data_IF_960260381266
#
_entry.id   IF_960260381266
#
_cell.length_a   1.000
_cell.length_b   1.000
_cell.length_c   1.000
_cell.angle_alpha   90.00
_cell.angle_beta   90.00
_cell.angle_gamma   90.00
#
_symmetry.space_group_name_H-M   'P 1'
#
loop_
_entity.id
_entity.type
_entity.pdbx_description
1 polymer ?
#
# COMPACT_ATOMS: atom_id res chain seq x y z
N UNK A 1 45.97 -25.60 11.62
CA UNK A 1 45.12 -25.43 9.98
C UNK A 1 43.39 -25.76 9.80
N UNK A 2 43.15 -24.96 11.47
CA UNK A 2 41.83 -24.39 11.55
C UNK A 2 41.36 -22.85 11.64
N UNK A 3 42.99 -22.40 11.73
CA UNK A 3 42.46 -20.57 12.42
C UNK A 3 42.82 -19.82 10.82
N UNK A 4 43.24 -20.31 9.73
CA UNK A 4 43.24 -19.83 8.30
C UNK A 4 42.32 -19.41 7.56
N UNK A 5 41.11 -20.31 7.82
CA UNK A 5 39.89 -19.83 7.07
C UNK A 5 38.73 -18.81 7.54
N UNK A 6 38.81 -18.64 9.19
CA UNK A 6 37.98 -17.93 9.26
C UNK A 6 38.46 -16.44 9.18
N UNK A 7 39.63 -16.25 9.52
CA UNK A 7 39.64 -14.81 9.00
C UNK A 7 39.94 -14.36 7.55
N UNK A 8 39.68 -15.47 6.57
CA UNK A 8 39.13 -14.92 4.94
C UNK A 8 38.40 -14.72 4.85
N UNK A 9 37.29 -15.59 5.87
CA UNK A 9 35.51 -15.41 5.75
C UNK A 9 35.09 -14.04 6.17
N UNK A 10 35.55 -13.59 7.54
CA UNK A 10 35.35 -12.16 7.83
C UNK A 10 36.01 -11.25 7.09
N UNK A 11 36.96 -11.17 6.45
CA UNK A 11 37.40 -10.61 5.34
C UNK A 11 36.55 -10.04 4.13
N UNK A 12 36.32 -11.36 3.94
CA UNK A 12 35.13 -11.34 2.63
C UNK A 12 33.97 -11.09 2.87
N UNK A 13 32.87 -11.00 4.24
CA UNK A 13 32.08 -10.68 4.92
C UNK A 13 32.23 -8.99 4.95
N UNK A 14 33.48 -8.70 5.43
CA UNK A 14 33.31 -7.19 5.91
C UNK A 14 33.34 -6.52 4.37
N UNK A 15 34.69 -6.49 3.36
CA UNK A 15 34.65 -5.88 1.94
C UNK A 15 33.09 -6.22 1.28
N UNK A 16 32.14 -7.58 1.55
CA UNK A 16 31.08 -7.62 0.67
C UNK A 16 29.79 -6.37 1.25
N UNK A 17 29.94 -6.52 2.76
CA UNK A 17 28.91 -5.28 3.48
C UNK A 17 29.58 -3.79 2.67
N UNK A 18 31.30 -3.70 2.97
CA UNK A 18 31.44 -2.59 2.17
C UNK A 18 30.87 -2.18 1.09
N UNK A 19 30.85 -2.99 0.16
CA UNK A 19 30.40 -2.82 -1.34
C UNK A 19 28.62 -2.48 -1.19
N UNK A 20 27.84 -3.33 -0.44
CA UNK A 20 26.26 -3.05 -0.03
C UNK A 20 26.29 -1.53 0.01
N UNK A 21 26.81 -1.23 1.17
CA UNK A 21 26.73 0.30 1.84
C UNK A 21 27.32 1.15 0.74
N UNK A 22 28.01 1.12 -0.28
CA UNK A 22 28.38 2.16 -1.11
C UNK A 22 27.31 1.91 -2.09
N UNK A 23 26.87 0.85 -2.61
CA UNK A 23 25.81 0.73 -3.54
C UNK A 23 24.76 1.50 -3.19
N UNK A 24 24.13 1.09 -1.92
CA UNK A 24 23.02 1.47 -1.48
C UNK A 24 23.22 3.41 -1.31
N UNK A 25 24.22 3.92 -0.78
CA UNK A 25 24.21 5.54 -0.74
C UNK A 25 24.33 6.08 -2.16
N UNK A 26 25.08 5.02 -3.20
CA UNK A 26 25.13 5.53 -4.55
C UNK A 26 23.86 5.84 -5.41
N UNK A 27 22.84 4.71 -4.71
CA UNK A 27 21.49 4.78 -5.39
C UNK A 27 20.61 5.46 -4.64
N UNK A 28 20.55 5.79 -3.72
CA UNK A 28 19.58 6.54 -2.80
C UNK A 28 20.00 8.13 -3.11
N UNK A 29 21.84 8.27 -3.31
CA UNK A 29 22.01 9.90 -4.16
C UNK A 29 21.52 10.12 -5.28
N UNK A 30 20.92 9.32 -6.22
CA UNK A 30 21.10 9.90 -7.42
C UNK A 30 19.53 9.86 -7.50
N UNK A 31 18.59 9.30 -7.29
CA UNK A 31 17.11 9.03 -6.80
C UNK A 31 16.94 10.75 -5.47
N UNK A 32 17.22 10.93 -4.66
CA UNK A 32 17.33 11.94 -4.04
C UNK A 32 17.83 13.53 -4.98
N UNK A 33 18.56 13.06 -6.03
CA UNK A 33 19.04 14.08 -6.57
C UNK A 33 20.48 15.07 -5.72
N UNK A 34 21.21 14.43 -4.81
CA UNK A 34 21.91 14.46 -3.79
C UNK A 34 23.45 14.74 -3.79
N UNK A 35 24.38 15.07 -3.35
CA UNK A 35 25.62 14.72 -3.47
C UNK A 35 25.62 13.65 -2.96
N UNK A 36 26.71 12.26 -3.20
CA UNK A 36 26.88 11.16 -2.42
C UNK A 36 27.78 11.11 -1.48
N UNK A 37 28.88 12.81 -1.05
CA UNK A 37 29.42 12.94 0.22
C UNK A 37 28.78 13.21 1.22
N UNK A 38 27.87 13.61 0.80
CA UNK A 38 26.37 14.33 1.80
C UNK A 38 25.46 13.36 2.39
N UNK A 39 25.42 12.27 2.00
CA UNK A 39 25.11 10.77 2.59
C UNK A 39 26.07 10.06 3.19
N UNK A 40 25.04 9.90 4.95
CA UNK A 40 25.97 9.06 5.67
C UNK A 40 24.34 7.80 5.88
N UNK A 41 25.31 6.83 6.98
CA UNK A 41 23.95 5.46 6.82
C UNK A 41 23.31 6.43 8.33
N UNK A 42 23.37 7.04 9.24
CA UNK A 42 22.28 7.76 9.89
C UNK A 42 21.37 9.21 8.98
N UNK A 43 22.02 9.22 7.66
CA UNK A 43 20.80 10.40 7.10
C UNK A 43 19.74 9.51 6.68
N UNK A 44 18.14 10.50 6.87
CA UNK A 44 17.07 10.21 7.29
C UNK A 44 16.91 10.36 5.27
N UNK A 45 16.22 9.40 5.18
CA UNK A 45 15.64 9.32 3.62
C UNK A 45 14.71 10.01 3.16
N UNK A 46 13.56 10.00 4.01
CA UNK A 46 12.28 11.53 4.18
C UNK A 46 12.92 13.06 4.43
N UNK A 47 13.06 12.51 5.43
CA UNK A 47 13.29 14.18 5.83
C UNK A 47 14.52 14.79 5.72
N UNK A 48 15.35 14.20 5.80
CA UNK A 48 16.83 14.98 5.59
C UNK A 48 17.04 14.71 3.80
N UNK A 49 16.35 14.33 3.02
CA UNK A 49 16.95 13.90 1.05
C UNK A 49 15.23 14.51 0.78
N UNK A 50 14.63 14.82 1.18
CA UNK A 50 13.27 15.48 0.72
C UNK A 50 12.41 13.95 -0.47
N UNK A 51 12.82 13.06 -0.01
CA UNK A 51 12.59 11.72 -0.98
C UNK A 51 10.92 11.30 -0.63
N UNK A 52 10.02 12.17 -1.62
CA UNK A 52 8.71 11.51 -1.98
C UNK A 52 8.18 10.16 -2.23
N UNK A 53 6.85 10.43 -1.86
CA UNK A 53 6.38 8.81 -2.07
C UNK A 53 6.58 8.31 -3.21
N UNK A 54 6.63 8.77 -4.74
CA UNK A 54 7.05 8.49 -5.96
C UNK A 54 8.62 8.06 -6.29
N UNK A 55 9.20 8.77 -5.89
CA UNK A 55 11.15 8.74 -6.28
C UNK A 55 11.61 7.41 -4.95
N UNK A 56 10.70 7.31 -3.74
CA UNK A 56 10.81 6.13 -3.21
C UNK A 56 10.15 4.63 -3.53
N UNK A 57 9.27 4.42 -4.26
CA UNK A 57 9.13 3.63 -4.98
C UNK A 57 10.13 3.15 -6.37
N UNK A 58 10.87 4.51 -7.07
CA UNK A 58 11.77 4.12 -8.12
C UNK A 58 13.29 4.02 -6.91
N UNK A 59 13.15 4.58 -5.58
CA UNK A 59 14.73 3.52 -5.01
C UNK A 59 14.14 2.51 -4.74
N UNK A 60 13.43 1.61 -4.57
CA UNK A 60 13.19 0.27 -4.00
C UNK A 60 12.86 -0.47 -5.35
N UNK A 61 12.37 -0.04 -6.57
CA UNK A 61 13.00 -0.93 -7.74
C UNK A 61 14.07 -1.18 -8.14
N UNK A 62 15.49 0.03 -7.94
CA UNK A 62 16.64 -0.07 -8.61
C UNK A 62 17.55 -1.00 -7.86
N UNK A 63 17.04 -0.27 -5.89
CA UNK A 63 17.56 -1.04 -5.01
C UNK A 63 17.24 -3.40 -5.12
N UNK A 64 16.14 -3.28 -5.89
CA UNK A 64 15.37 -4.51 -6.06
C UNK A 64 16.45 -5.33 -7.50
N UNK A 65 16.05 -4.27 -7.94
CA UNK A 65 17.02 -4.61 -9.82
C UNK A 65 18.42 -4.77 -9.34
N UNK A 66 19.33 -4.07 -8.82
CA UNK A 66 20.78 -3.38 -8.67
C UNK A 66 21.08 -5.22 -7.60
N UNK A 67 20.11 -5.37 -6.19
CA UNK A 67 20.69 -6.11 -5.25
C UNK A 67 20.14 -7.52 -4.94
N UNK A 68 19.10 -8.01 -6.69
CA UNK A 68 18.33 -9.02 -6.92
C UNK A 68 17.72 -9.21 -5.72
N UNK A 69 17.06 -9.13 -4.83
CA UNK A 69 16.16 -9.04 -3.57
C UNK A 69 15.35 -8.35 -3.57
N UNK A 70 14.14 -8.78 -2.66
CA UNK A 70 13.04 -8.33 -2.78
C UNK A 70 12.96 -6.86 -1.61
N UNK A 71 12.74 -5.84 -1.81
CA UNK A 71 13.03 -4.79 -0.67
C UNK A 71 11.46 -4.16 -0.50
N UNK A 72 11.15 -5.19 0.77
CA UNK A 72 9.45 -4.29 0.84
C UNK A 72 9.97 -2.77 1.47
N UNK A 73 9.80 -2.04 0.73
CA UNK A 73 9.96 -0.27 1.59
C UNK A 73 9.05 -0.13 2.71
N UNK A 74 9.71 0.03 3.75
CA UNK A 74 9.76 0.16 4.97
C UNK A 74 9.82 1.34 5.42
N UNK A 75 8.37 2.03 4.89
CA UNK A 75 8.29 3.69 4.83
C UNK A 75 7.94 4.27 6.53
N UNK A 76 8.76 4.51 7.07
CA UNK A 76 8.31 5.33 8.48
C UNK A 76 9.65 6.84 8.03
N UNK A 77 8.68 8.02 8.89
CA UNK A 77 9.25 9.14 8.96
C UNK A 77 10.91 9.01 9.35
N UNK A 78 11.38 8.11 9.89
CA UNK A 78 13.09 7.98 10.71
C UNK A 78 13.42 7.19 10.07
N UNK A 79 13.21 6.57 8.63
CA UNK A 79 13.84 5.52 8.29
C UNK A 79 15.40 5.96 7.36
N UNK A 80 16.16 5.49 7.91
CA UNK A 80 17.56 6.56 7.50
C UNK A 80 18.53 5.00 6.37
N UNK A 81 19.17 5.59 5.96
CA UNK A 81 20.23 4.54 4.91
C UNK A 81 20.77 3.32 5.21
N UNK A 82 21.01 3.06 6.87
CA UNK A 82 21.02 2.15 7.49
C UNK A 82 20.60 1.09 7.22
N UNK A 83 19.28 1.72 7.64
CA UNK A 83 17.39 0.59 7.37
C UNK A 83 17.42 0.12 6.01
N UNK A 84 18.21 0.54 5.30
CA UNK A 84 18.42 0.32 4.07
C UNK A 84 19.21 -0.99 3.66
N UNK A 85 20.70 -0.65 4.13
CA UNK A 85 21.63 -1.72 4.10
C UNK A 85 21.24 -2.51 4.34
N UNK A 86 20.32 -2.80 6.03
CA UNK A 86 20.16 -3.92 6.79
C UNK A 86 19.50 -5.28 5.90
N UNK A 87 18.39 -4.17 5.50
CA UNK A 87 17.20 -4.68 4.23
C UNK A 87 17.81 -5.53 3.41
N UNK A 88 18.77 -4.54 2.54
CA UNK A 88 19.29 -5.44 1.39
C UNK A 88 20.22 -6.82 1.95
N UNK A 89 21.30 -6.43 2.81
CA UNK A 89 21.80 -7.25 3.62
C UNK A 89 21.23 -8.53 4.13
N UNK A 90 20.08 -8.51 4.71
CA UNK A 90 19.19 -9.38 5.29
C UNK A 90 18.05 -10.07 4.40
N UNK A 91 18.05 -9.79 3.52
CA UNK A 91 17.21 -10.67 2.17
C UNK A 91 17.95 -11.50 1.64
N UNK A 92 19.51 -11.30 2.07
CA UNK A 92 20.07 -12.53 1.43
C UNK A 92 20.27 -13.69 2.17
N UNK A 93 19.11 -13.91 3.31
CA UNK A 93 19.20 -14.85 4.30
C UNK A 93 17.36 -15.35 4.06
N UNK A 94 16.30 -14.47 3.99
CA UNK A 94 15.22 -14.82 4.16
C UNK A 94 14.14 -15.29 2.58
N UNK A 95 15.01 -15.14 1.63
CA UNK A 95 13.90 -15.58 0.83
C UNK A 95 13.35 -16.98 0.96
N UNK A 96 13.25 -17.61 1.33
CA UNK A 96 12.93 -18.92 2.04
C UNK A 96 11.90 -18.97 3.14
N UNK A 97 11.58 -17.85 4.07
CA UNK A 97 10.66 -17.46 4.68
C UNK A 97 9.19 -16.80 4.85
N UNK A 98 9.40 -15.96 3.69
CA UNK A 98 8.26 -14.76 3.62
C UNK A 98 7.39 -15.20 2.16
N UNK A 99 7.50 -16.70 1.82
CA UNK A 99 6.46 -17.69 0.67
C UNK A 99 5.29 -17.94 1.25
N UNK A 100 5.34 -17.94 3.02
CA UNK A 100 4.24 -18.68 3.04
C UNK A 100 3.69 -17.90 4.12
N UNK A 101 3.16 -16.76 4.69
CA UNK A 101 2.43 -15.98 5.48
C UNK A 101 1.37 -16.22 4.20
N UNK A 102 0.57 -16.86 4.63
CA UNK A 102 -1.09 -17.26 3.74
C UNK A 102 -1.87 -15.75 3.80
N UNK A 103 -1.15 -14.54 3.66
CA UNK A 103 -2.73 -13.65 3.41
C UNK A 103 -2.76 -13.75 1.70
N UNK A 104 -3.35 -15.11 1.16
CA UNK A 104 -4.02 -14.72 0.38
C UNK A 104 -4.21 -13.41 -0.31
N UNK A 105 -4.04 -12.95 -1.30
CA UNK A 105 -4.87 -11.90 -1.91
C UNK A 105 -6.27 -11.93 -2.01
N UNK A 106 -7.50 -10.66 -1.43
CA UNK A 106 -8.12 -10.80 -1.78
C UNK A 106 -9.08 -11.71 -2.84
N UNK A 107 -9.41 -13.06 -2.86
CA UNK A 107 -10.40 -13.93 -3.72
C UNK A 107 -11.08 -12.93 -3.95
N UNK A 108 -11.31 -13.70 -5.27
CA UNK A 108 -12.68 -13.16 -5.71
C UNK A 108 -14.11 -13.32 -4.44
N UNK A 109 -14.74 -12.10 -4.56
CA UNK A 109 -15.86 -12.29 -3.76
C UNK A 109 -17.30 -13.38 -4.27
N UNK A 110 -17.18 -14.10 -3.23
CA UNK A 110 -18.83 -14.59 -3.60
C UNK A 110 -20.12 -14.55 -3.30
N UNK A 111 -20.94 -15.60 -3.27
CA UNK A 111 -22.54 -15.07 -3.03
C UNK A 111 -22.55 -14.86 -1.58
N UNK A 112 -22.06 -15.46 -0.84
CA UNK A 112 -22.28 -15.27 0.70
C UNK A 112 -21.66 -13.51 1.10
N UNK A 113 -20.45 -13.62 0.23
CA UNK A 113 -19.81 -12.26 0.39
C UNK A 113 -20.73 -10.82 0.25
N UNK A 114 -22.04 -11.55 -1.22
CA UNK A 114 -22.76 -10.32 -1.54
C UNK A 114 -24.02 -10.61 -0.58
N UNK A 115 -24.42 -11.69 -0.22
CA UNK A 115 -25.40 -11.98 0.77
C UNK A 115 -25.37 -10.45 1.76
N UNK A 116 -24.25 -10.34 2.76
CA UNK A 116 -23.58 -9.90 3.73
C UNK A 116 -24.07 -8.45 3.45
N UNK A 117 -22.94 -7.96 2.30
CA UNK A 117 -23.39 -6.37 1.14
C UNK A 117 -25.10 -6.13 1.55
N UNK A 118 -25.63 -7.14 0.83
CA UNK A 118 -26.86 -6.82 0.42
C UNK A 118 -27.21 -6.68 2.18
N UNK A 119 -27.44 -7.19 2.63
CA UNK A 119 -27.90 -6.76 4.45
C UNK A 119 -27.20 -6.04 4.96
N UNK A 120 -26.20 -5.35 4.72
CA UNK A 120 -25.44 -3.96 5.56
C UNK A 120 -26.18 -3.06 4.27
N UNK A 121 -26.47 -2.90 3.00
CA UNK A 121 -27.25 -2.07 2.27
C UNK A 121 -28.77 -2.14 2.65
N UNK A 122 -29.26 -2.92 3.14
CA UNK A 122 -30.24 -2.75 3.79
C UNK A 122 -30.54 -1.98 5.22
N UNK A 123 -29.76 -2.49 5.74
CA UNK A 123 -29.50 -1.72 7.33
C UNK A 123 -28.55 -0.09 6.98
N UNK A 124 -28.31 0.32 6.27
CA UNK A 124 -27.72 1.91 5.74
C UNK A 124 -28.77 2.36 5.15
N UNK A 125 -29.75 1.99 4.45
CA UNK A 125 -30.53 2.90 3.99
C UNK A 125 -31.86 2.85 5.30
N UNK A 126 -32.65 1.81 5.59
CA UNK A 126 -33.11 1.98 7.18
C UNK A 126 -32.84 2.93 8.06
N UNK A 127 -31.35 2.89 8.32
CA UNK A 127 -30.67 3.29 9.94
C UNK A 127 -30.60 4.89 9.10
N UNK A 128 -30.11 5.29 7.83
CA UNK A 128 -29.10 6.41 7.34
C UNK A 128 -29.45 6.81 6.93
N UNK A 129 -30.67 7.85 6.26
CA UNK A 129 -30.82 8.71 5.42
C UNK A 129 -30.04 8.80 4.18
N UNK A 130 -29.62 7.91 4.08
CA UNK A 130 -28.36 7.50 2.79
C UNK A 130 -28.80 8.16 0.95
N UNK A 131 -28.21 9.44 0.85
CA UNK A 131 -28.58 9.93 -0.44
C UNK A 131 -27.50 9.36 -1.28
N UNK A 132 -27.41 9.52 -2.73
CA UNK A 132 -26.22 9.00 -3.56
C UNK A 132 -26.26 9.65 -4.77
N UNK A 133 -25.61 10.23 -5.32
CA UNK A 133 -25.47 11.20 -6.52
C UNK A 133 -23.96 10.69 -7.14
N UNK A 134 -24.28 10.67 -8.64
CA UNK A 134 -23.06 10.91 -8.97
C UNK A 134 -22.84 9.40 -9.87
N UNK A 135 -23.72 8.33 -9.05
CA UNK A 135 -23.21 7.24 -9.57
C UNK A 135 -23.18 6.29 -11.07
N UNK A 136 -23.78 7.23 -12.06
CA UNK A 136 -23.73 7.35 -12.76
C UNK A 136 -22.26 7.17 -13.54
N UNK A 137 -21.47 8.02 -13.58
CA UNK A 137 -19.95 8.34 -13.20
C UNK A 137 -19.51 7.44 -13.20
N UNK A 138 -19.74 6.86 -12.43
CA UNK A 138 -18.88 4.92 -12.64
C UNK A 138 -19.15 3.93 -13.72
N UNK A 139 -17.81 3.53 -14.18
CA UNK A 139 -17.77 3.21 -15.44
C UNK A 139 -18.28 1.42 -15.34
N UNK A 140 -19.28 1.58 -16.15
CA UNK A 140 -19.82 0.05 -16.12
C UNK A 140 -18.78 -1.24 -16.50
N UNK A 141 -17.45 -0.99 -17.50
CA UNK A 141 -16.59 -1.80 -17.60
C UNK A 141 -15.33 -0.80 -17.64
N UNK A 142 -14.05 -1.84 -17.57
CA UNK A 142 -12.86 -1.63 -17.41
C UNK A 142 -12.62 -1.69 -15.83
N UNK A 143 -11.36 -1.40 -15.64
CA UNK A 143 -10.86 -1.00 -14.01
C UNK A 143 -10.86 0.45 -13.86
N UNK A 144 -11.12 1.16 -12.79
CA UNK A 144 -11.25 1.73 -12.36
C UNK A 144 -10.80 2.30 -10.76
N UNK A 145 -10.54 3.97 -10.47
CA UNK A 145 -9.99 4.34 -9.12
C UNK A 145 -10.86 5.05 -8.85
N UNK A 146 -11.69 4.73 -7.48
CA UNK A 146 -12.20 5.83 -6.64
C UNK A 146 -11.37 6.62 -5.79
N UNK A 147 -11.38 7.65 -5.62
CA UNK A 147 -10.74 8.91 -4.77
C UNK A 147 -11.71 9.21 -3.61
N UNK A 148 -11.53 8.94 -2.65
CA UNK A 148 -12.02 9.56 -1.64
C UNK A 148 -12.17 10.07 -0.61
N UNK A 149 -12.37 11.37 0.43
CA UNK A 149 -12.24 11.46 1.82
C UNK A 149 -12.26 10.33 2.49
N UNK A 150 -11.04 10.12 4.08
CA UNK A 150 -10.65 9.63 4.62
C UNK A 150 -11.52 9.58 5.87
N UNK A 151 -12.83 10.00 6.39
CA UNK A 151 -13.42 10.11 7.59
C UNK A 151 -13.79 9.13 8.77
N UNK A 152 -13.85 8.12 8.51
CA UNK A 152 -14.37 6.74 9.08
C UNK A 152 -14.01 6.02 8.88
N UNK A 153 -14.31 4.82 9.71
CA UNK A 153 -13.76 3.27 9.26
C UNK A 153 -15.26 2.39 8.34
N UNK A 154 -15.90 2.98 8.26
CA UNK A 154 -17.65 2.34 7.29
C UNK A 154 -16.94 3.40 5.74
N UNK A 155 -16.32 4.21 5.64
CA UNK A 155 -16.51 4.67 4.23
C UNK A 155 -16.30 4.29 2.92
N UNK A 156 -15.92 2.81 3.09
CA UNK A 156 -15.70 2.20 2.04
C UNK A 156 -17.22 1.74 2.02
N UNK A 157 -17.68 1.18 3.03
CA UNK A 157 -19.12 0.70 2.66
C UNK A 157 -19.88 1.65 2.15
N UNK A 158 -19.87 2.79 2.70
CA UNK A 158 -20.89 4.00 1.88
C UNK A 158 -20.46 4.10 0.30
N UNK A 159 -19.02 4.34 0.47
CA UNK A 159 -18.84 4.26 -1.03
C UNK A 159 -19.38 3.19 -1.85
N UNK A 160 -19.45 1.89 -1.44
CA UNK A 160 -19.67 0.69 -2.60
C UNK A 160 -20.89 0.69 -2.60
N UNK A 161 -22.00 1.68 -1.54
CA UNK A 161 -23.60 1.36 -2.52
C UNK A 161 -24.17 2.14 -3.41
N UNK A 162 -22.97 3.18 -3.86
CA UNK A 162 -23.02 3.32 -5.11
C UNK A 162 -22.79 2.41 -6.30
N UNK A 163 -22.56 1.36 -6.25
CA UNK A 163 -21.58 0.50 -6.94
C UNK A 163 -23.12 -0.76 -7.42
N UNK A 164 -23.06 -0.87 -8.32
CA UNK A 164 -23.55 -2.17 -9.13
C UNK A 164 -23.59 -3.30 -8.84
N UNK A 165 -24.18 -4.79 -8.37
CA UNK A 165 -23.88 -6.04 -8.31
C UNK A 165 -22.20 -6.40 -8.68
N UNK A 166 -22.33 -6.23 -9.79
CA UNK A 166 -21.29 -6.76 -10.97
C UNK A 166 -20.25 -6.16 -10.37
N UNK A 167 -19.80 -4.40 -10.23
CA UNK A 167 -18.88 -3.38 -9.91
C UNK A 167 -18.57 -3.94 -8.34
N UNK A 168 -19.55 -4.01 -7.67
CA UNK A 168 -19.16 -4.57 -6.41
C UNK A 168 -18.21 -5.54 -5.68
N UNK A 169 -18.52 -6.56 -7.06
CA UNK A 169 -18.17 -8.11 -6.98
C UNK A 169 -16.75 -7.92 -7.40
N UNK A 170 -16.29 -6.66 -8.35
CA UNK A 170 -14.76 -6.77 -8.46
C UNK A 170 -14.40 -4.84 -7.64
N UNK A 171 -14.55 -5.07 -6.55
CA UNK A 171 -14.20 -3.82 -6.09
C UNK A 171 -13.20 -4.41 -5.70
N UNK A 172 -12.26 -3.51 -4.67
CA UNK A 172 -11.30 -4.07 -3.80
C UNK A 172 -10.83 -2.60 -2.87
N UNK A 173 -10.54 -2.30 -2.19
CA UNK A 173 -9.97 -0.96 -1.27
C UNK A 173 -8.84 -1.47 -0.74
N UNK A 174 -7.66 -0.27 -0.47
CA UNK A 174 -6.54 -0.73 0.18
C UNK A 174 -6.83 -0.68 1.80
N UNK A 175 -5.78 -1.34 2.61
CA UNK A 175 -6.46 -1.80 3.89
C UNK A 175 -4.86 -1.53 4.94
N UNK A 176 -4.84 -1.18 6.03
CA UNK A 176 -3.59 -1.41 6.91
C UNK A 176 -3.56 -3.03 7.12
N UNK A 177 -2.02 -3.63 6.85
CA UNK A 177 -1.93 -4.94 7.20
C UNK A 177 -1.69 -5.22 8.32
N UNK A 178 -1.70 -4.19 9.28
CA UNK A 178 -2.49 -4.45 11.24
C UNK A 178 -4.07 -4.73 11.58
N UNK A 179 -4.98 -4.48 10.09
CA UNK A 179 -6.41 -4.63 10.42
C UNK A 179 -6.16 -6.69 9.67
N UNK A 180 -5.38 -7.01 9.26
CA UNK A 180 -5.43 -8.50 8.85
C UNK A 180 -4.92 -9.51 10.17
N UNK A 181 -6.07 -9.07 11.07
CA UNK A 181 -5.80 -10.15 12.32
C UNK A 181 -5.89 -11.28 11.79
N UNK A 182 -5.57 -12.61 12.96
CA UNK A 182 -5.97 -13.97 12.77
C UNK A 182 -7.44 -14.23 12.83
N UNK A 183 -8.18 -13.71 13.65
CA UNK A 183 -9.09 -14.00 14.11
C UNK A 183 -10.04 -14.55 12.62
N UNK A 184 -11.25 -15.19 12.62
CA UNK A 184 -12.14 -15.49 11.92
C UNK A 184 -13.17 -14.69 11.24
N UNK A 185 -13.45 -13.65 12.23
CA UNK A 185 -14.37 -12.75 11.95
C UNK A 185 -13.26 -11.90 11.06
N UNK A 186 -12.63 -11.12 11.97
CA UNK A 186 -11.61 -10.14 10.70
C UNK A 186 -11.48 -10.78 9.37
N UNK A 187 -11.12 -11.61 8.91
CA UNK A 187 -10.63 -12.11 7.79
C UNK A 187 -11.64 -12.61 7.16
N UNK A 188 -13.45 -12.79 7.65
CA UNK A 188 -14.34 -12.75 6.72
C UNK A 188 -14.66 -11.54 6.50
N UNK A 189 -14.32 -10.36 7.06
CA UNK A 189 -14.51 -9.13 6.68
C UNK A 189 -14.22 -8.32 5.75
N UNK A 190 -12.75 -9.17 5.90
CA UNK A 190 -11.46 -8.03 4.91
C UNK A 190 -11.73 -8.72 3.33
N UNK A 191 -11.67 -9.98 3.39
CA UNK A 191 -12.73 -10.74 2.36
C UNK A 191 -13.43 -10.20 1.50
N UNK A 192 -14.62 -10.01 2.21
CA UNK A 192 -15.58 -9.31 1.89
C UNK A 192 -15.83 -8.32 1.01
N UNK A 193 -14.53 -7.15 1.94
CA UNK A 193 -14.63 -6.06 1.24
C UNK A 193 -13.57 -5.90 0.15
N UNK A 194 -12.86 -6.97 0.07
CA UNK A 194 -11.69 -7.03 -0.82
C UNK A 194 -10.53 -6.08 -0.65
N UNK A 195 -10.27 -6.41 0.35
CA UNK A 195 -9.29 -5.61 0.94
C UNK A 195 -7.73 -5.94 0.72
N UNK A 196 -6.74 -5.27 0.08
CA UNK A 196 -5.77 -5.23 0.08
C UNK A 196 -4.44 -5.15 0.80
N UNK A 197 -3.66 -5.52 1.69
CA UNK A 197 -2.85 -5.16 2.52
C UNK A 197 -2.13 -4.34 2.06
N UNK A 198 -1.17 -3.26 2.95
CA UNK A 198 -0.57 -2.10 2.63
C UNK A 198 0.05 -1.63 3.72
N UNK A 199 1.18 -1.67 3.99
CA UNK A 199 2.42 -1.44 4.81
C UNK A 199 1.80 0.08 5.51
N UNK A 200 2.46 0.18 6.80
CA UNK A 200 2.10 2.20 7.23
C UNK A 200 2.84 2.82 6.59
N UNK A 201 3.88 2.50 5.32
CA UNK A 201 4.40 3.69 4.85
C UNK A 201 3.65 3.96 3.87
N UNK A 202 2.68 3.07 3.18
CA UNK A 202 1.97 3.36 2.25
C UNK A 202 2.00 2.50 1.24
N UNK A 203 1.75 2.51 0.27
CA UNK A 203 1.92 1.49 -1.24
C UNK A 203 3.15 1.25 -1.68
N UNK A 204 3.80 -0.16 -1.19
CA UNK A 204 4.83 -0.61 -1.52
C UNK A 204 4.64 -1.48 -3.08
N UNK A 205 6.08 -1.47 -3.36
CA UNK A 205 5.79 -2.11 -4.99
C UNK A 205 4.95 -3.52 -4.86
N UNK A 206 5.27 -4.41 -4.31
CA UNK A 206 4.02 -5.41 -3.92
C UNK A 206 2.81 -5.49 -4.15
N UNK A 207 2.28 -4.34 -3.29
CA UNK A 207 0.93 -3.88 -2.99
C UNK A 207 0.49 -3.31 -4.69
N UNK A 208 1.13 -1.88 -4.70
CA UNK A 208 1.34 -1.41 -6.15
C UNK A 208 0.92 -2.01 -7.32
N UNK A 209 2.10 -3.37 -7.33
CA UNK A 209 1.54 -4.47 -8.96
C UNK A 209 0.38 -4.89 -8.79
N UNK A 210 -0.35 -5.45 -7.61
CA UNK A 210 -1.21 -6.07 -7.18
C UNK A 210 -2.45 -5.21 -7.99
N UNK A 211 -2.45 -4.12 -7.05
CA UNK A 211 -3.07 -3.54 -7.66
C UNK A 211 -3.47 -3.09 -9.07
N UNK A 212 -2.70 -2.75 -9.90
CA UNK A 212 -2.13 -2.42 -11.21
C UNK A 212 -3.03 -3.85 -11.96
N UNK A 213 -2.96 -5.43 -11.83
CA UNK A 213 -3.29 -6.19 -12.15
C UNK A 213 -4.84 -6.49 -11.96
N UNK A 214 -5.21 -6.05 -10.41
CA UNK A 214 -6.53 -5.84 -10.90
C UNK A 214 -7.46 -5.02 -11.41
N UNK A 215 -6.87 -3.37 -11.80
CA UNK A 215 -7.16 -2.98 -12.68
C UNK A 215 -7.42 -2.89 -14.13
N UNK A 216 -5.91 -3.83 -14.28
CA UNK A 216 -5.90 -4.67 -15.73
C UNK A 216 -7.25 -5.85 -15.89
N UNK A 217 -7.68 -6.90 -14.80
CA UNK A 217 -8.78 -7.63 -14.75
C UNK A 217 -10.23 -6.65 -14.32
N UNK A 218 -10.10 -5.87 -15.13
CA UNK A 218 -11.68 -4.33 -14.50
C UNK A 218 -12.30 -4.55 -13.06
N UNK A 219 -11.16 -4.22 -12.16
CA UNK A 219 -11.79 -4.08 -10.92
C UNK A 219 -11.86 -2.58 -10.58
N UNK A 220 -12.31 -2.33 -9.27
CA UNK A 220 -12.69 -0.84 -8.93
C UNK A 220 -11.89 -1.12 -7.97
N UNK A 221 -11.15 0.30 -7.87
CA UNK A 221 -9.87 -0.12 -6.79
C UNK A 221 -10.41 1.10 -5.98
N UNK A 222 -10.63 1.20 -4.77
CA UNK A 222 -11.26 2.44 -3.94
C UNK A 222 -9.85 2.94 -2.87
N UNK A 223 -9.37 4.19 -2.87
CA UNK A 223 -8.17 4.63 -2.41
C UNK A 223 -8.56 6.04 -2.05
N UNK A 224 -8.12 5.91 -0.28
CA UNK A 224 -8.00 7.39 0.29
C UNK A 224 -6.79 7.95 0.29
N UNK A 225 -6.64 9.20 -0.81
CA UNK A 225 -5.08 9.63 -0.91
C UNK A 225 -4.76 10.22 0.64
N UNK A 226 -5.50 10.58 1.14
CA UNK A 226 -4.54 11.05 2.46
C UNK A 226 -4.25 10.11 3.07
N UNK A 227 -4.18 8.93 2.88
CA UNK A 227 -3.51 7.90 3.55
C UNK A 227 -3.46 7.41 4.68
N UNK A 228 -4.55 8.37 5.22
CA UNK A 228 -5.24 8.10 7.22
C UNK A 228 -6.52 9.21 7.30
N UNK A 229 -7.06 8.45 7.97
CA UNK A 229 -8.46 9.10 8.28
C UNK A 229 -7.85 10.37 9.23
N UNK A 230 -8.97 11.09 8.77
CA UNK A 230 -8.81 12.51 9.42
C UNK A 230 -9.57 12.53 10.69
N UNK A 231 -8.71 13.07 11.60
CA UNK A 231 -9.51 13.43 13.35
C UNK A 231 -10.57 14.17 13.52
N UNK A 232 -10.41 15.28 12.77
CA UNK A 232 -11.52 16.30 12.84
C UNK A 232 -11.95 16.74 11.97
N UNK A 233 -12.54 15.62 11.02
CA UNK A 233 -13.57 15.77 9.95
C UNK A 233 -12.42 16.61 8.40
N UNK A 234 -11.86 17.04 8.38
CA UNK A 234 -11.25 18.05 7.93
C UNK A 234 -10.30 17.14 6.67
N UNK A 235 -10.54 17.26 5.66
CA UNK A 235 -9.77 16.74 4.28
C UNK A 235 -8.38 17.33 4.26
N UNK A 236 -7.18 15.96 4.42
CA UNK A 236 -6.06 16.19 4.53
C UNK A 236 -5.12 16.35 3.25
N UNK A 237 -3.80 16.56 3.26
CA UNK A 237 -3.03 17.00 2.07
C UNK A 237 -3.39 15.08 1.09
N UNK A 238 -3.41 15.12 -0.11
CA UNK A 238 -3.32 14.27 -0.75
C UNK A 238 -2.30 13.89 -0.92
N UNK A 239 -1.91 12.62 -1.44
CA UNK A 239 -0.46 11.91 -1.91
C UNK A 239 -0.82 11.47 -3.24
N UNK A 240 0.16 11.18 -4.14
CA UNK A 240 0.15 10.93 -5.33
C UNK A 240 -0.14 9.44 -6.05
N UNK A 241 -0.06 8.61 -4.95
CA UNK A 241 -0.13 7.08 -5.16
C UNK A 241 -1.80 6.85 -6.48
N UNK A 242 -2.74 7.32 -6.19
CA UNK A 242 -3.99 7.22 -7.41
C UNK A 242 -3.60 7.82 -8.38
N UNK A 243 -3.15 8.95 -8.64
CA UNK A 243 -2.62 9.40 -9.94
C UNK A 243 -1.47 8.81 -10.78
N UNK A 244 -0.50 8.30 -9.66
CA UNK A 244 0.54 6.98 -10.74
C UNK A 244 -0.26 5.94 -10.92
N UNK A 245 -0.98 5.41 -10.32
CA UNK A 245 -1.91 4.39 -11.00
C UNK A 245 -2.23 4.28 -12.06
N UNK A 246 -3.00 5.41 -12.36
CA UNK A 246 -4.00 6.46 -13.36
C UNK A 246 -3.61 6.60 -14.26
N UNK A 247 -2.40 6.98 -14.35
CA UNK A 247 -1.30 6.97 -15.46
C UNK A 247 -0.54 5.56 -16.20
N UNK A 248 -0.08 4.59 -15.17
CA UNK A 248 0.60 3.54 -15.08
C UNK A 248 -0.75 2.44 -16.01
N UNK A 249 -2.00 2.94 -15.53
CA UNK A 249 -2.80 1.99 -16.29
C UNK A 249 -3.61 1.98 -16.58
N UNK A 250 -4.15 3.71 -17.24
CA UNK A 250 -4.35 3.74 -17.92
C UNK A 250 -6.60 4.32 -17.38
N UNK A 251 -6.28 3.82 -15.97
CA UNK A 251 -7.22 3.73 -15.59
C UNK A 251 -8.60 5.13 -14.91
N UNK A 252 -9.44 5.05 -14.84
CA UNK A 252 -10.11 7.19 -14.92
C UNK A 252 -10.05 7.02 -13.61
N UNK A 253 -10.08 7.91 -12.60
CA UNK A 253 -10.22 8.42 -11.23
C UNK A 253 -11.85 9.19 -11.53
N UNK A 254 -12.29 8.51 -10.46
CA UNK A 254 -13.35 8.96 -10.00
C UNK A 254 -13.63 9.47 -8.55
N UNK A 255 -13.60 11.13 -8.58
CA UNK A 255 -13.68 11.57 -7.35
C UNK A 255 -14.92 11.38 -6.76
N UNK A 256 -15.20 10.95 -5.30
CA UNK A 256 -16.21 11.09 -4.35
C UNK A 256 -15.79 11.20 -3.11
N UNK A 257 -16.80 11.77 -2.52
CA UNK A 257 -16.79 12.40 -1.41
C UNK A 257 -17.98 12.00 -0.27
N UNK A 258 -17.94 11.14 0.82
CA UNK A 258 -18.53 10.72 1.63
C UNK A 258 -18.92 11.74 2.86
N UNK A 259 -20.10 11.97 3.20
CA UNK A 259 -20.64 13.37 3.96
C UNK A 259 -21.54 12.49 5.36
N UNK A 260 -21.25 13.40 6.26
CA UNK A 260 -21.74 11.98 7.85
C UNK A 260 -20.98 11.15 8.40
N UNK A 261 -20.11 10.68 7.65
CA UNK A 261 -20.05 9.29 8.58
C UNK A 261 -18.70 9.38 9.59
N UNK A 262 -18.17 10.75 9.38
CA UNK A 262 -17.70 11.12 10.52
C UNK A 262 -18.11 11.35 12.13
N UNK A 263 -19.42 11.24 11.88
CA UNK A 263 -20.42 11.49 13.19
C UNK A 263 -21.05 10.07 13.27
N UNK A 264 -20.76 9.07 12.64
CA UNK A 264 -21.29 7.83 13.19
C UNK A 264 -20.21 6.81 13.69
N UNK A 265 -19.00 6.88 12.77
CA UNK A 265 -17.56 6.18 13.49
C UNK A 265 -16.18 7.66 13.16
N UNK A 266 -15.92 8.55 13.73
CA UNK A 266 -15.02 9.31 13.75
C UNK A 266 -13.78 8.01 13.99
N UNK A 267 -12.44 8.99 13.75
CA UNK A 267 -11.10 8.20 14.37
C UNK A 267 -11.36 8.67 15.82
N UNK A 268 -10.92 7.61 16.71
CA UNK A 268 -10.83 7.60 17.87
C UNK A 268 -9.46 7.07 18.34
#
# INVERSE_FOLDING_TARGET
ALEGDDAADEKMIEQKGADIESKVIATVAKIANANVNDISLSTKVFSDLAIDSLSSITLAMELEDEFKVNIEPYYHEDMTVADIVEAVEGNGKQVNSIGKSGVSYPQDKNAGDYAAYKLFKGVAKGLYKTEIRGAENIPENGGFIICANHVSKIDFLFISLALSKERYMKLCCMAKKELFRNDPFSRKLIKSAGMVPVDRGGMNSSSMENIKKRLKENWGVIIHPEGTRSEDGVFRKIKNGASTLAIETGAPIIPAYVDGAYNIFPKS
#
